data_IF_758204131393
#
_entry.id   IF_758204131393
#
_cell.length_a   1.000
_cell.length_b   1.000
_cell.length_c   1.000
_cell.angle_alpha   90.00
_cell.angle_beta   90.00
_cell.angle_gamma   90.00
#
_symmetry.space_group_name_H-M   'P 1'
#
loop_
_entity.id
_entity.type
_entity.pdbx_description
1 polymer ?
#
# COMPACT_ATOMS: atom_id res chain seq x y z
N UNK A 1 -4.72 -30.92 -1.46
CA UNK A 1 -3.75 -29.28 -1.43
C UNK A 1 -4.57 -28.55 -1.21
N UNK A 2 -3.61 -27.50 -0.73
CA UNK A 2 -4.05 -26.56 0.18
C UNK A 2 -3.97 -24.93 -0.96
N UNK A 3 -4.70 -24.88 -1.43
CA UNK A 3 -4.85 -23.63 -3.14
C UNK A 3 -6.15 -22.82 -2.74
N UNK A 4 -6.27 -21.81 -2.56
CA UNK A 4 -7.30 -21.15 -1.62
C UNK A 4 -7.83 -20.06 -1.24
N UNK A 5 -6.66 -18.80 -0.98
CA UNK A 5 -6.76 -17.97 -0.59
C UNK A 5 -8.12 -16.98 -1.00
N UNK A 6 -9.34 -17.30 -0.44
CA UNK A 6 -10.12 -16.95 -1.08
C UNK A 6 -10.97 -15.31 0.31
N UNK A 7 -10.33 -14.24 0.18
CA UNK A 7 -11.54 -13.47 -0.50
C UNK A 7 -12.06 -12.75 0.60
N UNK A 8 -11.49 -12.49 2.03
CA UNK A 8 -11.82 -12.09 3.18
C UNK A 8 -11.16 -10.25 3.28
N UNK A 9 -10.81 -9.48 2.36
CA UNK A 9 -10.50 -8.22 2.72
C UNK A 9 -11.97 -7.19 2.89
N UNK A 10 -12.89 -7.64 2.57
CA UNK A 10 -14.02 -7.18 2.85
C UNK A 10 -14.78 -6.96 4.11
N UNK A 11 -13.62 -6.72 5.02
CA UNK A 11 -13.75 -5.46 6.60
C UNK A 11 -13.72 -4.38 6.00
N UNK A 12 -14.64 -3.88 5.55
CA UNK A 12 -15.34 -2.16 6.02
C UNK A 12 -15.32 -1.77 6.93
N UNK A 13 -14.22 -1.04 7.32
CA UNK A 13 -13.99 -0.39 8.28
C UNK A 13 -14.38 1.57 8.12
N UNK A 14 -15.67 1.69 8.67
CA UNK A 14 -16.06 3.27 8.65
C UNK A 14 -15.07 4.09 9.65
N UNK A 15 -15.00 5.07 8.71
CA UNK A 15 -14.93 6.70 9.40
C UNK A 15 -13.44 7.12 10.51
N UNK A 16 -11.99 6.04 10.58
CA UNK A 16 -11.16 6.76 11.09
C UNK A 16 -9.87 6.71 10.32
N UNK A 17 -9.46 8.04 9.79
CA UNK A 17 -8.43 7.84 8.92
C UNK A 17 -7.41 6.90 9.13
N UNK A 18 -7.77 5.44 7.97
CA UNK A 18 -7.25 4.57 7.50
C UNK A 18 -5.90 4.85 7.73
N UNK A 19 -4.61 4.02 8.55
CA UNK A 19 -3.45 4.17 8.96
C UNK A 19 -2.98 2.78 8.55
N UNK A 20 -2.02 2.59 7.49
CA UNK A 20 -1.99 1.28 6.63
C UNK A 20 -0.26 1.18 7.12
N UNK A 21 -0.19 0.52 7.49
CA UNK A 21 1.26 -0.21 8.00
C UNK A 21 1.56 -0.51 5.93
N UNK A 22 3.38 -0.23 6.24
CA UNK A 22 3.77 -0.44 5.01
C UNK A 22 3.58 -2.06 4.40
N UNK A 23 3.47 -3.11 5.14
CA UNK A 23 2.63 -4.54 5.03
C UNK A 23 1.28 -4.83 4.10
N UNK A 24 0.45 -3.66 5.41
CA UNK A 24 -0.60 -3.76 4.79
C UNK A 24 -1.43 -3.00 3.48
N UNK A 25 -0.08 -1.85 2.90
CA UNK A 25 0.00 -1.46 1.89
C UNK A 25 0.40 -2.34 0.31
N UNK A 26 1.13 -3.18 0.63
CA UNK A 26 1.24 -4.40 -0.43
C UNK A 26 0.02 -5.01 -0.24
N UNK A 27 -0.39 -5.64 1.11
CA UNK A 27 -1.11 -7.13 0.50
C UNK A 27 -2.49 -6.44 0.08
N UNK A 28 -2.52 -5.00 0.47
CA UNK A 28 -3.89 -4.22 -0.78
C UNK A 28 -3.72 -4.30 -2.09
N UNK A 29 -2.39 -3.87 -2.38
CA UNK A 29 -2.12 -3.82 -3.73
C UNK A 29 -2.16 -5.42 -4.17
N UNK A 30 -1.36 -5.97 -3.99
CA UNK A 30 -1.45 -7.18 -4.24
C UNK A 30 -2.87 -8.35 -4.28
N UNK A 31 -4.16 -8.17 -3.09
CA UNK A 31 -5.55 -8.40 -3.37
C UNK A 31 -6.41 -8.20 -4.58
N UNK A 32 -5.86 -6.52 -5.13
CA UNK A 32 -5.81 -5.80 -6.39
C UNK A 32 -5.76 -6.54 -7.93
N UNK A 33 -4.79 -7.75 -7.49
CA UNK A 33 -4.39 -8.40 -8.94
C UNK A 33 -2.72 -7.90 -8.99
N UNK A 34 -1.90 -7.12 -8.23
CA UNK A 34 -0.48 -6.82 -8.73
C UNK A 34 0.04 -7.30 -7.62
N UNK A 35 0.59 -9.08 -8.11
CA UNK A 35 1.32 -10.03 -7.26
C UNK A 35 2.61 -9.66 -7.50
N UNK A 36 3.46 -8.86 -8.39
CA UNK A 36 4.52 -8.44 -8.25
C UNK A 36 4.95 -7.49 -7.48
N UNK A 37 4.13 -6.75 -6.99
CA UNK A 37 3.96 -5.88 -5.89
C UNK A 37 4.75 -6.18 -4.70
N UNK A 38 5.79 -5.93 -3.95
CA UNK A 38 6.32 -6.41 -3.00
C UNK A 38 7.20 -5.16 -1.96
N UNK A 39 7.54 -5.37 -0.86
CA UNK A 39 7.67 -4.49 0.10
C UNK A 39 9.30 -3.95 -0.22
N UNK A 40 10.04 -3.75 -0.94
CA UNK A 40 11.04 -3.66 -2.07
C UNK A 40 10.74 -2.46 -2.39
N UNK A 41 9.61 -3.04 -3.70
CA UNK A 41 9.12 -2.25 -4.58
C UNK A 41 8.51 -0.63 -3.98
N UNK A 42 7.44 -0.95 -3.15
CA UNK A 42 7.14 0.08 -2.18
C UNK A 42 7.85 0.92 -1.58
N UNK A 43 9.19 -0.28 -0.87
CA UNK A 43 10.05 1.28 -0.42
C UNK A 43 10.88 1.94 -1.34
N UNK A 44 11.24 1.27 -2.67
CA UNK A 44 11.85 2.22 -3.81
C UNK A 44 10.82 3.25 -3.77
N UNK A 45 9.72 3.18 -4.22
CA UNK A 45 8.63 3.80 -4.54
C UNK A 45 8.46 5.07 -3.41
N UNK A 46 8.07 5.08 -2.62
CA UNK A 46 8.13 6.09 -1.54
C UNK A 46 9.61 6.90 -1.47
N UNK A 47 10.78 6.11 -1.44
CA UNK A 47 11.85 6.80 -1.85
C UNK A 47 12.44 7.70 -2.87
N UNK A 48 12.00 7.38 -4.11
CA UNK A 48 11.43 7.94 -5.22
C UNK A 48 10.83 9.34 -5.25
N UNK A 49 9.83 9.21 -4.80
CA UNK A 49 9.00 10.15 -4.58
C UNK A 49 9.24 11.04 -3.40
N UNK A 50 10.01 10.71 -2.56
CA UNK A 50 10.47 11.16 -0.75
C UNK A 50 8.86 10.86 -0.36
N UNK A 51 8.32 10.12 -0.70
CA UNK A 51 6.92 9.83 0.21
C UNK A 51 6.88 9.83 1.98
N UNK A 52 7.68 9.86 2.21
CA UNK A 52 8.01 9.49 3.88
C UNK A 52 8.59 11.22 4.56
N UNK A 53 8.44 12.37 3.75
CA UNK A 53 8.70 13.77 3.92
C UNK A 53 7.14 14.14 4.61
N UNK A 54 7.44 14.53 5.86
CA UNK A 54 6.50 15.43 6.86
C UNK A 54 5.90 16.71 6.23
N UNK A 55 5.82 17.42 5.07
CA UNK A 55 5.82 18.06 4.17
C UNK A 55 4.75 17.70 3.27
N UNK A 56 4.82 16.69 2.78
CA UNK A 56 3.57 16.03 1.56
C UNK A 56 2.45 15.44 2.32
N UNK A 57 2.65 14.90 3.74
CA UNK A 57 1.40 14.51 4.52
C UNK A 57 0.39 13.28 4.39
N UNK A 58 1.60 12.37 3.14
CA UNK A 58 0.85 11.10 2.79
C UNK A 58 1.15 9.80 3.66
N UNK A 59 2.00 10.43 5.42
CA UNK A 59 1.82 9.73 6.58
C UNK A 59 1.97 9.99 7.54
N UNK A 60 2.47 9.24 8.49
CA UNK A 60 2.83 9.68 10.07
C UNK A 60 3.72 8.61 10.88
N UNK A 61 4.64 9.31 11.26
CA UNK A 61 5.45 8.44 12.49
C UNK A 61 5.25 8.33 13.47
N UNK A 62 4.64 7.08 14.09
CA UNK A 62 3.87 6.46 15.01
C UNK A 62 4.81 5.99 16.19
N UNK A 63 5.42 6.23 17.37
CA UNK A 63 6.48 5.84 18.06
C UNK A 63 7.55 5.28 17.30
N UNK A 64 7.70 4.59 16.27
CA UNK A 64 9.01 4.06 15.79
C UNK A 64 8.64 3.48 14.05
N UNK A 65 7.33 3.76 14.24
CA UNK A 65 6.93 3.26 12.83
C UNK A 65 5.98 3.78 12.38
N UNK A 66 6.85 4.13 10.73
CA UNK A 66 5.56 4.39 9.83
C UNK A 66 4.64 4.05 9.50
N UNK A 67 3.47 5.01 9.39
CA UNK A 67 2.42 4.60 9.31
C UNK A 67 1.47 5.55 7.83
N UNK A 68 0.91 5.37 7.02
CA UNK A 68 0.28 5.62 5.68
C UNK A 68 -0.88 5.82 5.72
N UNK A 69 -1.45 6.70 5.29
CA UNK A 69 -2.51 6.99 5.03
C UNK A 69 -3.14 6.52 3.76
N UNK A 70 -4.43 6.67 3.73
CA UNK A 70 -4.84 6.55 2.24
C UNK A 70 -4.99 6.73 1.09
N UNK A 71 -4.71 8.22 1.24
CA UNK A 71 -3.95 8.74 0.36
C UNK A 71 -2.74 8.64 -0.04
N UNK A 72 -1.56 7.39 0.37
CA UNK A 72 -0.82 7.18 -0.19
C UNK A 72 -1.03 5.54 -1.19
N UNK A 73 -1.93 4.86 -0.41
CA UNK A 73 -2.52 3.46 -0.91
C UNK A 73 -3.04 4.33 -2.32
N UNK A 74 -3.89 4.89 -2.56
CA UNK A 74 -4.61 5.80 -3.98
C UNK A 74 -3.33 6.13 -4.61
N UNK A 75 -2.36 6.53 -4.51
CA UNK A 75 -1.23 6.70 -5.20
C UNK A 75 -0.69 5.99 -5.86
N UNK A 76 -0.21 4.63 -5.02
CA UNK A 76 0.53 3.15 -5.35
C UNK A 76 -0.46 2.32 -5.89
N UNK A 77 -1.33 2.72 -5.77
CA UNK A 77 -2.73 1.69 -6.88
C UNK A 77 -2.45 2.49 -8.35
N UNK A 78 -2.81 3.67 -8.38
CA UNK A 78 -2.54 4.74 -9.35
C UNK A 78 -1.08 4.24 -10.13
N UNK A 79 0.24 4.24 -9.71
CA UNK A 79 0.91 3.94 -9.86
C UNK A 79 1.37 2.17 -10.50
N UNK A 80 0.76 1.63 -9.51
CA UNK A 80 0.72 -0.40 -10.51
C UNK A 80 -0.61 -0.12 -11.37
N UNK A 81 -1.25 0.54 -11.68
CA UNK A 81 -1.83 0.95 -12.85
C UNK A 81 -1.43 1.27 -13.89
N UNK A 82 -0.80 2.74 -13.79
CA UNK A 82 0.74 3.06 -15.31
C UNK A 82 0.98 2.11 -15.40
N UNK A 83 1.83 1.26 -14.46
CA UNK A 83 2.70 -0.09 -14.67
C UNK A 83 2.26 -1.56 -14.77
N UNK A 84 0.95 -1.28 -15.11
CA UNK A 84 0.45 -2.40 -14.61
C UNK A 84 1.06 -4.19 -15.69
N UNK A 85 1.67 -3.87 -16.52
CA UNK A 85 2.16 -4.89 -17.57
C UNK A 85 3.38 -5.22 -16.64
N UNK A 86 4.51 -4.79 -15.84
CA UNK A 86 5.32 -4.54 -14.86
C UNK A 86 4.59 -5.62 -13.35
N UNK A 87 3.62 -5.18 -13.11
CA UNK A 87 3.06 -5.53 -12.01
C UNK A 87 2.49 -6.91 -11.46
N UNK A 88 1.71 -7.03 -12.88
CA UNK A 88 0.67 -8.26 -13.26
C UNK A 88 1.44 -9.64 -13.29
#
# INVERSE_FOLDING_TARGET
MAEGLEKTYALIKETERTKYLPSQIVANVKSQGYSKFSMTKHTALWKSKNAKDKGIGYGVMVANTWYWYDSWLQYVLKYCEENRTVFI
#
